data_IF_845798975804
#
_entry.id   IF_845798975804
#
_cell.length_a   1.000
_cell.length_b   1.000
_cell.length_c   1.000
_cell.angle_alpha   90.00
_cell.angle_beta   90.00
_cell.angle_gamma   90.00
#
_symmetry.space_group_name_H-M   'P 1'
#
loop_
_entity.id
_entity.type
_entity.pdbx_description
1 polymer ?
#
# COMPACT_ATOMS: atom_id res chain seq x y z
N UNK A 1 30.70 -4.39 -5.27
CA UNK A 1 29.62 -3.83 -5.43
C UNK A 1 29.47 -4.95 -7.09
N UNK A 2 28.73 -5.92 -6.96
CA UNK A 2 29.03 -6.83 -8.11
C UNK A 2 27.56 -6.62 -8.99
N UNK A 3 27.93 -6.01 -10.68
CA UNK A 3 27.30 -5.83 -11.54
C UNK A 3 26.90 -7.27 -12.18
N UNK A 4 25.58 -7.78 -11.83
CA UNK A 4 25.24 -8.86 -12.65
C UNK A 4 24.19 -8.71 -14.05
N UNK A 5 25.03 -8.45 -14.86
CA UNK A 5 25.33 -7.88 -16.28
C UNK A 5 24.03 -9.64 -17.08
N UNK A 6 24.91 -11.10 -16.63
CA UNK A 6 24.11 -11.77 -17.28
C UNK A 6 22.57 -12.28 -16.21
N UNK A 7 22.61 -12.23 -15.06
CA UNK A 7 21.32 -12.09 -14.65
C UNK A 7 20.30 -11.35 -15.28
N UNK A 8 20.89 -9.70 -15.58
CA UNK A 8 19.91 -8.95 -15.96
C UNK A 8 19.87 -8.84 -17.60
N UNK A 9 20.51 -9.97 -18.37
CA UNK A 9 19.79 -10.20 -19.81
C UNK A 9 19.23 -10.98 -19.80
N UNK A 10 19.41 -12.38 -18.88
CA UNK A 10 18.09 -13.27 -19.49
C UNK A 10 17.28 -13.11 -18.45
N UNK A 11 16.84 -12.00 -17.89
CA UNK A 11 15.46 -11.35 -17.13
C UNK A 11 15.00 -10.57 -18.33
N UNK A 12 15.74 -9.54 -18.80
CA UNK A 12 15.34 -8.99 -19.94
C UNK A 12 14.36 -9.48 -21.37
N UNK A 13 15.54 -10.39 -21.37
CA UNK A 13 14.71 -11.43 -22.70
C UNK A 13 13.56 -12.39 -22.50
N UNK A 14 13.71 -13.28 -21.04
CA UNK A 14 12.38 -13.49 -20.62
C UNK A 14 10.93 -12.84 -20.90
N UNK A 15 11.15 -11.54 -20.05
CA UNK A 15 10.19 -10.24 -19.61
C UNK A 15 9.42 -10.03 -21.50
N UNK A 16 10.53 -10.22 -21.99
CA UNK A 16 10.15 -10.20 -24.16
C UNK A 16 9.65 -11.49 -24.39
N UNK A 17 9.86 -12.50 -23.65
CA UNK A 17 9.29 -13.90 -24.05
C UNK A 17 10.33 -14.45 -25.54
N UNK A 18 11.19 -13.68 -25.49
CA UNK A 18 12.40 -13.96 -27.04
C UNK A 18 13.24 -15.07 -26.31
N UNK A 19 13.82 -16.20 -27.11
CA UNK A 19 14.28 -17.11 -27.00
C UNK A 19 16.16 -16.99 -27.16
N UNK A 20 17.09 -16.93 -26.60
CA UNK A 20 18.22 -17.03 -26.63
C UNK A 20 18.68 -16.91 -27.89
N UNK A 21 18.26 -17.65 -29.39
CA UNK A 21 18.67 -17.44 -30.82
C UNK A 21 17.97 -16.23 -31.62
N UNK A 22 16.33 -15.74 -30.85
CA UNK A 22 16.10 -14.32 -31.54
C UNK A 22 16.62 -13.26 -30.68
N UNK A 23 16.84 -13.64 -29.34
CA UNK A 23 18.17 -12.43 -28.99
C UNK A 23 19.16 -12.13 -29.61
N UNK A 24 20.08 -13.17 -30.39
CA UNK A 24 21.44 -13.48 -31.10
C UNK A 24 20.62 -12.79 -32.44
N UNK A 25 19.69 -12.96 -33.02
CA UNK A 25 19.41 -12.66 -34.12
C UNK A 25 19.38 -11.31 -34.31
N UNK A 26 18.46 -11.05 -33.64
CA UNK A 26 18.17 -8.97 -33.44
C UNK A 26 19.49 -8.63 -32.85
N UNK A 27 20.43 -8.69 -31.92
CA UNK A 27 21.73 -7.90 -31.96
C UNK A 27 22.87 -8.67 -33.41
N UNK A 28 22.46 -9.64 -33.99
CA UNK A 28 23.75 -9.39 -35.09
C UNK A 28 25.02 -10.01 -34.86
N UNK A 29 24.64 -11.20 -33.26
CA UNK A 29 25.24 -12.33 -32.85
C UNK A 29 24.76 -13.43 -32.88
N UNK A 30 25.76 -14.34 -32.34
CA UNK A 30 25.49 -16.10 -32.31
C UNK A 30 25.02 -15.88 -31.51
N UNK A 31 23.75 -17.10 -31.39
CA UNK A 31 23.30 -17.57 -29.94
C UNK A 31 24.14 -18.41 -28.95
N UNK A 32 25.63 -18.97 -29.36
CA UNK A 32 26.37 -19.18 -28.06
C UNK A 32 27.08 -17.84 -27.34
N UNK A 33 26.82 -17.23 -28.03
CA UNK A 33 27.07 -16.03 -27.82
C UNK A 33 26.30 -15.16 -26.42
N UNK A 34 24.84 -15.34 -27.21
CA UNK A 34 23.99 -14.94 -25.76
C UNK A 34 24.31 -15.84 -25.22
N UNK A 35 24.34 -17.31 -25.03
CA UNK A 35 24.56 -18.30 -23.69
C UNK A 35 25.46 -17.94 -23.16
N UNK A 36 26.73 -17.39 -23.42
CA UNK A 36 27.80 -17.19 -22.56
C UNK A 36 27.40 -16.18 -21.92
N UNK A 37 26.85 -14.98 -21.89
CA UNK A 37 26.31 -13.78 -21.27
C UNK A 37 25.92 -14.55 -20.35
N UNK A 38 24.40 -15.10 -20.58
CA UNK A 38 23.36 -15.08 -19.59
C UNK A 38 24.27 -16.49 -18.33
N UNK A 39 25.59 -16.99 -18.79
CA UNK A 39 25.56 -17.65 -17.78
C UNK A 39 26.85 -17.73 -17.09
N UNK A 40 27.22 -16.28 -17.52
CA UNK A 40 28.40 -15.70 -16.87
C UNK A 40 29.80 -16.14 -17.04
N UNK A 41 29.94 -17.08 -19.04
CA UNK A 41 30.99 -17.01 -19.23
C UNK A 41 31.92 -15.94 -20.20
N UNK A 42 31.07 -15.29 -20.51
CA UNK A 42 31.48 -13.43 -20.72
C UNK A 42 30.41 -12.65 -20.88
N UNK A 43 31.09 -11.25 -21.20
CA UNK A 43 30.07 -10.30 -21.57
C UNK A 43 29.94 -10.18 -22.43
N UNK A 44 28.79 -9.04 -22.97
CA UNK A 44 28.86 -8.44 -24.58
C UNK A 44 29.59 -7.66 -24.48
N UNK A 45 30.28 -7.15 -25.83
CA UNK A 45 31.01 -5.86 -26.19
C UNK A 45 30.16 -4.68 -25.68
N UNK A 46 31.29 -3.79 -24.94
CA UNK A 46 31.04 -2.46 -24.36
C UNK A 46 29.76 -1.44 -26.08
N UNK A 47 30.67 -1.91 -27.01
CA UNK A 47 29.70 -0.90 -28.35
C UNK A 47 28.40 -1.56 -28.54
N UNK A 48 28.03 -3.31 -27.99
CA UNK A 48 26.73 -3.87 -28.08
C UNK A 48 25.42 -3.62 -26.92
N UNK A 49 26.14 -3.07 -25.53
CA UNK A 49 25.30 -2.78 -24.48
C UNK A 49 23.85 -1.67 -24.87
N UNK A 50 24.36 -0.58 -25.57
CA UNK A 50 23.28 0.62 -25.82
C UNK A 50 22.40 -0.09 -27.15
N UNK A 51 22.79 -1.16 -27.50
CA UNK A 51 21.45 -1.67 -28.83
C UNK A 51 20.81 -2.70 -27.62
N UNK A 52 21.64 -3.45 -26.84
CA UNK A 52 20.84 -4.31 -25.64
C UNK A 52 19.62 -3.32 -24.88
N UNK A 53 20.27 -2.64 -24.39
CA UNK A 53 19.40 -1.57 -23.67
C UNK A 53 18.47 -0.85 -24.62
N UNK A 54 18.40 -0.72 -26.03
CA UNK A 54 17.37 -0.11 -26.89
C UNK A 54 16.09 -0.95 -26.77
N UNK A 55 16.78 -2.57 -27.25
CA UNK A 55 16.30 -3.77 -27.72
C UNK A 55 14.96 -3.92 -26.70
N UNK A 56 15.41 -3.71 -24.82
CA UNK A 56 14.76 -3.84 -24.38
C UNK A 56 14.20 -2.74 -23.61
N UNK A 57 13.90 -1.41 -23.77
CA UNK A 57 13.92 -0.19 -23.99
C UNK A 57 13.65 0.07 -22.23
N UNK A 58 15.25 -0.12 -22.01
CA UNK A 58 15.78 0.48 -20.84
C UNK A 58 17.01 1.43 -21.21
N UNK A 59 17.22 1.98 -20.31
CA UNK A 59 18.91 2.73 -20.09
C UNK A 59 20.12 1.48 -19.88
N UNK A 60 21.36 1.66 -20.42
CA UNK A 60 22.67 1.63 -20.35
C UNK A 60 22.67 0.66 -18.98
N UNK A 61 22.75 1.63 -18.24
CA UNK A 61 22.46 1.68 -16.23
C UNK A 61 21.79 0.83 -15.70
N UNK A 62 20.39 0.67 -16.29
CA UNK A 62 19.28 -0.56 -15.97
C UNK A 62 19.30 -1.70 -16.38
N UNK A 63 20.60 -1.79 -17.40
CA UNK A 63 21.28 -3.24 -18.33
C UNK A 63 22.24 -3.93 -17.19
N UNK A 64 22.65 -2.83 -17.27
CA UNK A 64 24.03 -3.46 -15.67
C UNK A 64 23.63 -3.33 -14.95
N UNK A 65 22.42 -3.09 -14.54
CA UNK A 65 21.91 -3.70 -13.01
C UNK A 65 22.58 -2.06 -11.93
N UNK A 66 23.17 -1.04 -12.93
CA UNK A 66 23.88 0.20 -12.24
C UNK A 66 22.59 0.66 -11.94
N UNK A 67 21.67 0.71 -10.29
CA UNK A 67 20.93 2.42 -10.26
C UNK A 67 22.38 3.49 -10.01
N UNK A 68 21.87 4.21 -10.77
CA UNK A 68 22.80 5.74 -10.54
C UNK A 68 21.89 6.25 -9.19
N UNK A 69 22.54 6.20 -8.25
CA UNK A 69 22.22 6.97 -6.76
C UNK A 69 21.49 8.16 -7.48
N UNK A 70 19.95 8.22 -7.62
CA UNK A 70 19.26 9.34 -7.64
C UNK A 70 19.79 10.30 -6.69
N UNK A 71 20.13 11.86 -7.08
CA UNK A 71 20.30 12.58 -6.71
C UNK A 71 18.64 13.20 -5.35
N UNK A 72 18.44 11.94 -6.03
CA UNK A 72 16.98 11.73 -4.71
C UNK A 72 17.46 10.41 -3.66
N UNK A 73 18.29 11.12 -3.14
CA UNK A 73 18.40 10.02 -1.62
C UNK A 73 17.00 9.53 -0.96
N UNK A 74 17.17 8.29 -1.01
CA UNK A 74 16.01 7.39 -1.10
C UNK A 74 14.97 7.93 -0.14
N UNK A 75 14.08 8.71 -0.32
CA UNK A 75 13.21 9.36 0.29
C UNK A 75 12.74 9.06 1.36
N UNK A 76 12.67 7.29 1.50
CA UNK A 76 11.88 6.53 1.99
C UNK A 76 13.07 6.34 3.07
N UNK A 77 14.28 6.16 2.99
CA UNK A 77 15.32 6.16 3.78
C UNK A 77 15.64 7.05 4.40
N UNK A 78 15.79 8.36 4.20
CA UNK A 78 15.44 9.69 4.52
C UNK A 78 14.63 9.91 6.01
N UNK A 79 13.15 9.61 5.32
CA UNK A 79 12.04 9.57 6.24
C UNK A 79 12.16 8.49 6.71
N UNK A 80 12.61 7.07 6.63
CA UNK A 80 12.99 5.92 7.72
C UNK A 80 13.65 6.74 8.96
N UNK A 81 14.96 7.07 8.58
CA UNK A 81 16.30 7.41 9.41
C UNK A 81 15.57 8.90 10.41
N UNK A 82 14.75 10.17 9.68
CA UNK A 82 14.22 10.82 10.63
C UNK A 82 13.20 9.73 11.36
N UNK A 83 12.44 9.23 11.15
CA UNK A 83 11.32 9.10 11.75
C UNK A 83 12.05 7.74 12.96
N UNK A 84 13.27 7.27 12.65
CA UNK A 84 14.20 6.20 13.48
C UNK A 84 14.54 7.53 14.84
N UNK A 85 15.00 8.75 14.56
CA UNK A 85 15.41 9.68 15.32
C UNK A 85 14.63 10.33 15.86
N UNK A 86 13.26 10.04 15.39
CA UNK A 86 12.27 10.83 16.73
C UNK A 86 11.87 10.89 17.79
N UNK A 87 11.69 11.33 19.34
CA UNK A 87 11.42 10.55 20.02
C UNK A 87 9.93 9.89 19.99
N UNK A 88 10.02 9.23 20.57
CA UNK A 88 8.34 8.38 20.57
C UNK A 88 7.00 9.13 20.65
N UNK A 89 7.09 10.23 21.50
CA UNK A 89 5.78 11.27 21.35
C UNK A 89 5.40 12.16 20.30
N UNK A 90 6.83 11.64 19.20
CA UNK A 90 6.54 12.82 18.45
C UNK A 90 6.43 12.15 16.65
N UNK A 91 6.58 10.89 16.65
CA UNK A 91 6.27 10.00 15.83
C UNK A 91 5.11 10.01 14.93
N UNK A 92 4.05 10.11 15.97
CA UNK A 92 2.77 9.77 15.25
C UNK A 92 2.27 11.49 14.68
N UNK A 93 2.90 12.42 15.00
CA UNK A 93 2.71 13.96 14.25
C UNK A 93 3.43 13.80 13.35
N UNK A 94 4.98 13.50 13.02
CA UNK A 94 5.85 13.56 11.88
C UNK A 94 5.12 12.59 10.66
N UNK A 95 4.46 11.24 11.21
CA UNK A 95 3.85 10.43 10.15
C UNK A 95 2.47 11.35 9.32
N UNK A 96 1.62 12.07 10.62
CA UNK A 96 0.47 12.62 9.94
C UNK A 96 1.06 13.75 9.28
N UNK A 97 1.91 14.57 9.08
CA UNK A 97 2.48 15.42 8.31
C UNK A 97 2.87 14.98 7.58
N UNK A 98 3.78 14.16 7.35
CA UNK A 98 4.07 13.49 5.98
C UNK A 98 3.06 12.82 5.07
N UNK A 99 1.77 12.60 5.81
CA UNK A 99 1.12 11.93 4.84
C UNK A 99 -0.07 13.03 4.48
N UNK A 100 -0.12 14.26 4.87
CA UNK A 100 -0.88 14.89 4.81
C UNK A 100 -0.07 15.99 3.32
N UNK A 101 1.18 15.90 3.76
CA UNK A 101 2.01 16.67 2.94
C UNK A 101 2.01 15.64 1.40
N UNK A 102 2.04 14.31 1.36
CA UNK A 102 1.66 13.56 0.07
C UNK A 102 0.74 13.68 -0.36
N UNK A 103 -0.45 13.81 0.12
CA UNK A 103 -1.52 14.52 -0.06
C UNK A 103 -2.23 15.92 -0.74
N UNK A 104 -1.24 16.38 -0.46
CA UNK A 104 -1.08 17.54 -1.04
C UNK A 104 -0.41 17.79 -2.18
N UNK A 105 0.84 17.25 -2.13
CA UNK A 105 1.91 17.24 -3.54
C UNK A 105 0.45 16.04 -4.65
N UNK A 106 -0.03 15.22 -4.22
CA UNK A 106 -1.09 14.44 -5.47
C UNK A 106 -2.07 15.80 -5.64
N UNK A 107 -2.76 15.69 -5.02
CA UNK A 107 -3.41 17.16 -5.14
C UNK A 107 -2.98 18.22 -6.31
N UNK A 108 -2.01 18.43 -5.95
CA UNK A 108 -1.56 19.84 -6.92
C UNK A 108 -1.10 19.40 -7.73
N UNK A 109 -0.54 18.31 -8.25
CA UNK A 109 0.21 17.93 -9.53
C UNK A 109 -1.33 17.46 -10.31
N UNK A 110 -2.18 16.79 -9.61
CA UNK A 110 -3.58 16.75 -10.70
C UNK A 110 -4.85 18.25 -10.95
N UNK A 111 -4.03 18.91 -10.09
CA UNK A 111 -5.04 20.34 -10.57
C UNK A 111 -4.68 21.29 -11.16
N UNK A 112 -3.00 20.90 -11.47
CA UNK A 112 -1.77 21.46 -12.36
C UNK A 112 -2.25 21.08 -13.87
N UNK A 113 -3.13 19.70 -14.07
CA UNK A 113 -3.12 19.49 -15.00
C UNK A 113 -4.51 19.63 -15.62
N UNK A 114 -5.15 20.38 -15.24
CA UNK A 114 -7.13 20.93 -15.80
C UNK A 114 -6.78 22.32 -16.16
N UNK A 115 -7.55 22.57 -16.78
CA UNK A 115 -7.71 24.26 -17.46
C UNK A 115 -8.04 24.35 -15.97
N UNK A 116 -7.81 25.62 -14.74
CA UNK A 116 -7.83 25.32 -13.74
C UNK A 116 -8.97 26.46 -13.25
N UNK A 117 -9.96 26.39 -12.77
CA UNK A 117 -10.71 27.39 -12.36
C UNK A 117 -10.14 27.52 -10.95
N UNK A 118 -9.24 27.17 -10.04
CA UNK A 118 -8.90 27.73 -9.08
C UNK A 118 -7.37 28.32 -9.20
N UNK A 119 -6.80 28.83 -9.99
CA UNK A 119 -5.64 29.58 -10.47
C UNK A 119 -4.92 30.33 -8.66
N UNK A 120 -5.95 30.34 -8.10
CA UNK A 120 -5.41 31.21 -7.10
C UNK A 120 -5.33 30.68 -5.86
N UNK A 121 -5.34 28.58 -5.94
CA UNK A 121 -4.78 28.47 -4.91
C UNK A 121 -3.67 27.98 -4.42
N UNK A 122 -3.02 28.37 -3.10
CA UNK A 122 -2.23 28.42 -2.75
C UNK A 122 -1.67 27.43 -1.76
N UNK A 123 -0.67 26.55 -2.60
CA UNK A 123 -0.36 24.89 -2.48
C UNK A 123 0.21 24.68 -0.75
N UNK A 124 1.33 26.60 -0.45
CA UNK A 124 2.23 26.21 0.28
C UNK A 124 1.32 26.68 1.76
N UNK A 125 0.33 27.47 1.73
CA UNK A 125 -0.78 27.27 2.46
C UNK A 125 -1.29 26.63 3.20
N UNK A 126 -2.05 25.99 2.23
CA UNK A 126 -2.49 24.34 1.98
C UNK A 126 -1.96 23.56 2.53
N UNK A 127 -0.49 23.68 2.82
CA UNK A 127 0.60 22.30 3.54
C UNK A 127 0.41 23.07 4.99
N UNK A 128 0.27 24.54 5.21
CA UNK A 128 0.48 24.89 6.46
C UNK A 128 -0.71 24.20 7.23
N UNK A 129 -2.21 24.49 6.68
CA UNK A 129 -3.18 24.26 7.23
C UNK A 129 -3.62 22.75 7.13
N UNK A 130 -2.67 21.75 6.56
CA UNK A 130 -3.25 20.11 6.41
C UNK A 130 -2.27 19.74 7.52
N UNK A 131 -0.97 20.14 7.71
CA UNK A 131 -0.16 19.81 9.43
C UNK A 131 -1.02 20.13 10.13
N UNK A 132 -2.00 20.42 10.37
CA UNK A 132 -2.44 20.95 11.92
C UNK A 132 -4.15 20.31 11.82
N UNK A 133 -3.80 19.63 10.68
CA UNK A 133 -5.41 19.41 11.01
C UNK A 133 -6.54 20.31 11.05
N UNK A 134 -6.03 21.50 10.00
CA UNK A 134 -7.38 22.64 10.20
C UNK A 134 -8.00 22.53 8.45
N UNK A 135 -7.49 21.63 7.64
CA UNK A 135 -8.05 21.55 6.33
C UNK A 135 -8.94 20.63 6.67
N UNK A 136 -10.19 21.05 6.24
CA UNK A 136 -11.41 20.27 5.90
C UNK A 136 -11.67 19.20 5.09
N UNK A 137 -12.05 18.44 4.38
CA UNK A 137 -12.52 16.92 3.22
C UNK A 137 -11.68 17.72 1.83
N UNK A 138 -10.73 16.64 1.23
CA UNK A 138 -10.03 17.32 0.06
C UNK A 138 -10.19 15.65 -0.58
N UNK A 139 -10.32 15.23 -1.81
CA UNK A 139 -10.46 13.58 -2.17
C UNK A 139 -9.56 14.19 -4.08
N UNK A 140 -8.81 13.38 -3.95
CA UNK A 140 -8.01 12.93 -5.57
C UNK A 140 -8.25 11.84 -5.95
N UNK A 141 -9.11 11.11 -7.15
CA UNK A 141 -9.68 9.92 -7.72
C UNK A 141 -9.32 10.10 -8.94
N UNK A 142 -7.54 9.44 -9.55
CA UNK A 142 -7.30 8.72 -10.60
C UNK A 142 -6.79 7.47 -11.23
N UNK A 143 -7.00 6.70 -11.82
CA UNK A 143 -6.69 5.74 -12.22
C UNK A 143 -5.84 5.06 -11.64
N UNK A 144 -4.40 5.83 -11.10
CA UNK A 144 -3.23 4.95 -10.43
C UNK A 144 -3.15 5.57 -8.95
N UNK A 145 -4.09 6.11 -8.33
CA UNK A 145 -4.22 6.66 -7.08
C UNK A 145 -5.69 7.62 -6.86
N UNK A 146 -5.82 7.00 -5.67
CA UNK A 146 -6.69 7.73 -4.78
C UNK A 146 -6.15 8.17 -3.32
N UNK A 147 -6.81 9.34 -3.26
CA UNK A 147 -5.87 10.23 -2.09
C UNK A 147 -7.31 10.91 -1.49
N UNK A 148 -7.35 10.78 0.26
CA UNK A 148 -8.38 11.47 0.83
C UNK A 148 -8.18 12.00 1.79
N UNK A 149 -8.55 13.55 2.31
CA UNK A 149 -7.95 14.18 3.38
C UNK A 149 -9.15 14.53 4.35
N UNK A 150 -9.23 14.02 5.13
CA UNK A 150 -10.91 14.45 6.06
C UNK A 150 -10.25 14.72 7.59
N UNK A 151 -9.92 15.91 7.87
CA UNK A 151 -9.88 16.22 9.50
C UNK A 151 -9.19 15.12 10.45
N UNK A 152 -8.00 15.33 10.59
CA UNK A 152 -6.55 14.49 11.23
C UNK A 152 -6.62 13.25 10.72
N UNK A 153 -7.09 12.70 9.47
CA UNK A 153 -7.36 11.27 8.42
C UNK A 153 -6.62 11.81 7.10
N UNK A 154 -5.58 10.66 6.90
CA UNK A 154 -5.03 11.14 5.18
C UNK A 154 -4.83 9.49 4.78
N UNK A 155 -5.51 9.24 3.74
CA UNK A 155 -5.65 8.21 3.18
C UNK A 155 -5.17 7.56 1.32
N UNK A 156 -4.72 6.69 1.44
CA UNK A 156 -3.85 6.52 -0.11
C UNK A 156 -4.22 5.23 -0.47
N UNK A 157 -4.74 5.03 -1.48
CA UNK A 157 -4.77 3.89 -3.03
C UNK A 157 -3.92 3.58 -3.39
N UNK A 158 -3.10 2.72 -4.03
CA UNK A 158 -2.71 2.88 -5.43
C UNK A 158 -3.92 2.21 -6.48
N UNK A 159 -4.69 1.67 -6.45
CA UNK A 159 -5.76 1.61 -7.33
C UNK A 159 -5.84 -0.08 -8.39
N UNK A 160 -4.11 -0.29 -8.09
CA UNK A 160 -3.53 -1.03 -8.91
C UNK A 160 -4.96 -2.90 -8.88
N UNK A 161 -5.10 -3.27 -7.45
CA UNK A 161 -5.53 -3.94 -7.61
C UNK A 161 -7.45 -4.32 -7.44
N UNK A 162 -7.34 -2.73 -7.62
CA UNK A 162 -9.53 -1.84 -7.33
C UNK A 162 -9.68 -2.43 -8.80
N UNK A 163 -9.89 -3.95 -9.29
CA UNK A 163 -10.58 -4.84 -10.46
C UNK A 163 -12.30 -4.84 -10.18
N UNK A 164 -13.17 -3.89 -9.72
CA UNK A 164 -14.70 -4.00 -9.38
C UNK A 164 -14.96 -5.44 -10.28
N UNK A 165 -15.01 -6.53 -9.84
CA UNK A 165 -15.66 -7.56 -11.04
C UNK A 165 -17.18 -7.84 -9.66
N UNK A 166 -17.73 -8.24 -10.49
CA UNK A 166 -19.30 -8.42 -9.78
C UNK A 166 -19.39 -9.01 -8.19
N UNK A 167 -18.19 -10.06 -8.43
CA UNK A 167 -18.03 -10.59 -7.08
C UNK A 167 -17.19 -9.59 -6.01
N UNK A 168 -16.79 -8.80 -6.20
CA UNK A 168 -15.97 -7.53 -5.24
C UNK A 168 -16.58 -6.73 -4.90
N UNK A 169 -17.89 -6.48 -5.29
CA UNK A 169 -19.01 -5.41 -5.00
C UNK A 169 -19.66 -6.49 -3.97
N UNK A 170 -20.07 -7.77 -4.64
CA UNK A 170 -20.98 -8.45 -3.09
C UNK A 170 -19.86 -8.54 -2.15
N UNK A 171 -18.63 -8.78 -2.09
CA UNK A 171 -17.89 -8.99 -0.90
C UNK A 171 -17.60 -7.49 -0.19
N UNK A 172 -17.60 -6.25 -1.11
CA UNK A 172 -18.05 -5.13 0.09
C UNK A 172 -19.20 -4.88 0.50
N UNK A 173 -20.28 -5.81 -0.15
CA UNK A 173 -21.78 -4.98 0.11
C UNK A 173 -21.62 -6.10 1.32
N UNK A 174 -21.26 -7.40 1.74
CA UNK A 174 -21.17 -8.18 2.57
C UNK A 174 -20.38 -7.85 3.97
N UNK A 175 -18.98 -7.11 3.75
CA UNK A 175 -19.01 -6.58 4.60
C UNK A 175 -19.80 -5.33 5.33
N UNK A 176 -20.10 -4.10 4.43
CA UNK A 176 -20.65 -3.36 5.09
C UNK A 176 -21.95 -3.71 5.79
N UNK A 177 -22.86 -4.56 5.00
CA UNK A 177 -23.65 -5.17 5.58
C UNK A 177 -23.66 -5.52 7.26
N UNK A 178 -22.84 -6.77 6.88
CA UNK A 178 -22.00 -6.80 8.41
C UNK A 178 -21.86 -5.91 10.01
N UNK A 179 -21.17 -4.86 9.21
CA UNK A 179 -20.59 -3.42 10.04
C UNK A 179 -22.20 -2.69 10.42
N UNK A 180 -23.34 -2.66 9.26
CA UNK A 180 -24.67 -1.42 9.55
C UNK A 180 -25.67 -2.58 10.26
N UNK A 181 -24.99 -3.64 10.71
CA UNK A 181 -26.52 -4.09 12.14
C UNK A 181 -26.31 -3.21 13.37
N UNK A 182 -27.47 -3.53 13.84
CA UNK A 182 -27.41 -2.99 14.95
C UNK A 182 -26.50 -3.87 16.28
N UNK A 183 -26.12 -3.13 17.05
CA UNK A 183 -25.13 -3.75 18.37
C UNK A 183 -23.74 -3.97 17.49
N UNK A 184 -23.50 -4.48 16.41
CA UNK A 184 -22.13 -5.02 15.56
C UNK A 184 -21.08 -4.03 15.58
N UNK A 185 -21.30 -2.50 15.19
CA UNK A 185 -20.02 -1.42 15.10
C UNK A 185 -19.43 -1.63 17.02
N UNK A 186 -20.45 -1.30 17.65
CA UNK A 186 -19.98 -1.38 19.46
C UNK A 186 -19.32 -2.41 19.48
N UNK A 187 -19.68 -3.56 19.34
CA UNK A 187 -19.34 -5.23 19.72
C UNK A 187 -17.73 -5.55 18.73
N UNK A 188 -17.85 -4.91 17.38
CA UNK A 188 -16.61 -4.95 17.11
C UNK A 188 -15.74 -3.62 17.24
N UNK A 189 -15.87 -2.38 17.70
CA UNK A 189 -14.63 -1.22 18.27
C UNK A 189 -14.26 -1.95 19.41
N UNK A 190 -15.35 -2.80 20.39
CA UNK A 190 -14.71 -3.00 21.69
C UNK A 190 -13.64 -4.22 21.37
N UNK A 191 -14.01 -5.60 20.54
CA UNK A 191 -13.14 -6.19 20.38
C UNK A 191 -11.97 -5.96 19.66
N UNK A 192 -11.80 -4.61 18.64
CA UNK A 192 -10.86 -4.29 18.38
C UNK A 192 -9.96 -3.45 19.40
N UNK A 193 -10.59 -2.83 19.89
CA UNK A 193 -9.58 -2.28 20.84
C UNK A 193 -9.08 -3.30 22.30
N UNK A 194 -9.82 -4.27 22.48
CA UNK A 194 -9.14 -5.14 23.27
C UNK A 194 -8.06 -5.62 22.58
N UNK A 195 -7.82 -5.99 21.26
CA UNK A 195 -7.08 -7.17 20.68
C UNK A 195 -5.82 -6.57 19.50
N UNK A 196 -6.17 -4.79 19.51
CA UNK A 196 -5.13 -4.34 18.18
C UNK A 196 -3.89 -4.27 18.99
N UNK A 197 -3.80 -4.15 20.30
CA UNK A 197 -1.97 -4.28 20.78
C UNK A 197 -0.74 -5.30 20.40
N UNK A 198 -2.16 -6.46 20.29
CA UNK A 198 -0.90 -7.92 19.43
C UNK A 198 -1.52 -8.62 18.76
N UNK A 199 -0.87 -9.23 18.14
CA UNK A 199 -1.55 -10.43 17.16
C UNK A 199 -1.85 -11.58 17.76
N UNK A 200 -1.50 -11.82 19.29
CA UNK A 200 -1.58 -13.02 19.93
C UNK A 200 -2.98 -13.10 20.73
N UNK A 201 -3.51 -11.76 21.27
CA UNK A 201 -4.61 -11.52 22.14
C UNK A 201 -5.66 -11.96 21.45
N UNK A 202 -6.33 -12.62 22.22
CA UNK A 202 -7.73 -12.86 21.89
C UNK A 202 -9.11 -12.96 23.50
N UNK A 203 -9.88 -12.41 22.84
CA UNK A 203 -10.97 -11.71 24.33
C UNK A 203 -12.22 -12.64 24.28
N UNK A 204 -12.79 -13.01 25.63
CA UNK A 204 -13.88 -13.58 25.70
C UNK A 204 -15.10 -12.78 25.71
N UNK A 205 -16.21 -13.23 25.12
CA UNK A 205 -17.77 -12.60 25.27
C UNK A 205 -18.01 -11.61 26.13
N UNK A 206 -17.31 -12.05 27.69
CA UNK A 206 -17.43 -11.60 29.11
C UNK A 206 -16.81 -9.74 28.86
N UNK A 207 -15.77 -10.12 28.42
CA UNK A 207 -14.58 -8.78 28.18
C UNK A 207 -15.25 -7.84 27.19
N UNK A 208 -15.71 -8.09 25.88
CA UNK A 208 -16.43 -7.90 25.19
C UNK A 208 -17.32 -7.22 25.50
N UNK A 209 -18.25 -7.55 26.02
CA UNK A 209 -19.81 -7.06 26.61
C UNK A 209 -19.39 -5.83 27.43
N UNK A 210 -18.72 -5.96 28.76
CA UNK A 210 -17.87 -5.23 29.46
C UNK A 210 -17.26 -3.69 29.02
N UNK A 211 -16.69 -3.90 28.01
CA UNK A 211 -16.60 -3.05 26.97
C UNK A 211 -17.02 -2.07 26.17
N UNK A 212 -17.93 -3.47 25.18
CA UNK A 212 -19.02 -2.90 24.40
C UNK A 212 -20.29 -1.90 25.11
N UNK A 213 -20.90 -2.21 26.78
CA UNK A 213 -21.63 -1.65 27.09
C UNK A 213 -23.09 -2.76 26.02
N UNK A 214 -22.88 -3.81 26.23
CA UNK A 214 -24.30 -5.19 25.99
C UNK A 214 -24.05 -5.91 26.58
N UNK A 215 -25.18 -6.29 26.55
CA UNK A 215 -25.16 -7.52 26.83
C UNK A 215 -24.73 -8.54 26.40
N UNK A 216 -23.94 -9.70 27.00
CA UNK A 216 -23.24 -11.22 26.63
C UNK A 216 -23.75 -11.97 25.65
N UNK A 217 -25.29 -11.82 25.92
CA UNK A 217 -26.42 -12.37 24.69
C UNK A 217 -26.27 -11.82 23.46
N UNK A 218 -26.23 -10.16 23.39
CA UNK A 218 -26.47 -9.60 22.25
C UNK A 218 -25.06 -9.65 21.86
N UNK A 219 -23.73 -9.42 22.29
CA UNK A 219 -22.82 -9.67 22.01
C UNK A 219 -22.41 -11.27 21.56
N UNK A 220 -22.80 -12.35 21.79
CA UNK A 220 -23.15 -13.54 21.31
C UNK A 220 -23.86 -13.74 20.28
N UNK A 221 -24.36 -12.77 20.21
CA UNK A 221 -25.20 -12.46 18.89
C UNK A 221 -24.72 -12.14 17.66
N UNK A 222 -24.09 -11.05 18.11
CA UNK A 222 -23.21 -10.58 16.55
C UNK A 222 -21.83 -11.49 16.22
N UNK A 223 -21.34 -12.00 17.50
CA UNK A 223 -20.02 -12.60 17.29
C UNK A 223 -20.56 -13.97 16.38
N UNK A 224 -21.53 -14.74 16.90
CA UNK A 224 -21.77 -15.89 16.22
C UNK A 224 -22.67 -15.64 14.64
N UNK A 225 -22.81 -14.50 14.63
CA UNK A 225 -24.05 -14.03 13.55
C UNK A 225 -23.22 -13.28 12.31
N UNK A 226 -23.65 -12.26 11.62
CA UNK A 226 -22.06 -11.72 10.77
C UNK A 226 -20.79 -11.60 10.99
N UNK A 227 -20.48 -11.39 12.26
CA UNK A 227 -19.33 -11.15 12.29
C UNK A 227 -18.27 -12.23 12.43
N UNK A 228 -18.88 -13.39 12.58
CA UNK A 228 -18.37 -14.52 12.54
C UNK A 228 -17.41 -14.75 11.40
N UNK A 229 -17.45 -14.43 10.55
CA UNK A 229 -16.46 -14.58 9.04
C UNK A 229 -15.22 -13.52 9.31
N UNK A 230 -15.09 -12.97 10.04
CA UNK A 230 -13.65 -11.48 10.49
C UNK A 230 -13.16 -12.22 11.49
N UNK A 231 -13.59 -13.54 12.52
CA UNK A 231 -13.13 -13.37 13.16
C UNK A 231 -12.45 -14.75 13.33
N UNK A 232 -11.08 -14.98 14.44
CA UNK A 232 -10.45 -15.83 14.86
C UNK A 232 -10.97 -16.55 16.30
N UNK A 233 -11.27 -17.79 16.36
CA UNK A 233 -11.39 -18.47 18.01
C UNK A 233 -10.18 -19.30 18.25
N UNK A 234 -9.98 -18.81 19.32
CA UNK A 234 -8.88 -19.57 19.92
C UNK A 234 -9.06 -20.71 20.09
N UNK A 235 -7.93 -21.80 19.17
CA UNK A 235 -8.33 -23.29 19.56
C UNK A 235 -7.33 -23.66 21.15
N UNK A 236 -8.64 -23.75 21.90
CA UNK A 236 -8.33 -24.64 22.98
C UNK A 236 -8.96 -23.90 24.27
N UNK A 237 -10.31 -24.25 25.12
CA UNK A 237 -10.23 -23.62 26.25
C UNK A 237 -11.14 -22.23 26.32
N UNK A 238 -12.50 -22.42 26.44
CA UNK A 238 -13.20 -20.88 26.09
C UNK A 238 -13.52 -19.97 25.05
N UNK A 239 -14.20 -19.85 24.36
CA UNK A 239 -14.67 -18.87 23.22
C UNK A 239 -14.06 -17.76 23.62
N UNK A 240 -12.41 -17.56 22.97
CA UNK A 240 -12.28 -16.08 22.52
C UNK A 240 -11.83 -15.76 21.29
N UNK A 241 -12.06 -14.54 21.04
CA UNK A 241 -11.90 -14.13 20.01
C UNK A 241 -11.24 -13.18 19.72
N UNK A 242 -10.79 -12.87 18.53
CA UNK A 242 -10.08 -11.94 17.35
C UNK A 242 -10.33 -11.90 15.94
N UNK A 243 -10.19 -10.30 15.39
CA UNK A 243 -10.51 -10.27 14.26
C UNK A 243 -9.10 -11.06 13.38
N UNK A 244 -9.75 -11.70 12.64
CA UNK A 244 -8.70 -12.25 11.76
C UNK A 244 -7.72 -11.50 10.83
N UNK A 245 -6.70 -11.04 11.01
CA UNK A 245 -5.76 -10.60 10.81
C UNK A 245 -5.82 -9.28 9.78
N UNK A 246 -6.30 -9.74 8.01
CA UNK A 246 -6.92 -8.89 7.18
C UNK A 246 -7.93 -7.87 7.83
N UNK A 247 -8.74 -8.37 8.17
CA UNK A 247 -10.60 -7.54 8.71
C UNK A 247 -9.81 -6.76 9.90
N UNK A 248 -8.78 -6.63 10.58
CA UNK A 248 -8.59 -5.56 11.86
C UNK A 248 -8.59 -4.24 10.93
N UNK A 249 -8.45 -3.63 10.21
CA UNK A 249 -8.49 -2.76 9.23
C UNK A 249 -9.62 -1.78 8.51
N UNK A 250 -10.82 -3.19 9.18
CA UNK A 250 -11.81 -2.46 8.58
C UNK A 250 -12.49 -1.35 9.34
N UNK A 251 -12.23 -1.84 10.56
CA UNK A 251 -12.73 -0.37 11.22
C UNK A 251 -12.06 0.59 11.61
N UNK A 252 -10.77 0.61 11.51
CA UNK A 252 -9.95 2.20 11.19
C UNK A 252 -10.88 2.90 9.94
N UNK A 253 -11.27 1.71 8.41
CA UNK A 253 -11.76 2.60 7.61
C UNK A 253 -12.96 2.81 7.82
N UNK A 254 -14.17 2.29 8.57
CA UNK A 254 -15.22 2.62 8.89
C UNK A 254 -15.61 3.89 9.48
N UNK A 255 -14.66 3.89 10.73
CA UNK A 255 -14.31 4.90 11.49
C UNK A 255 -14.22 6.50 10.74
N UNK A 256 -13.47 6.15 9.74
CA UNK A 256 -13.04 6.94 8.79
C UNK A 256 -14.24 7.86 7.71
N UNK A 257 -14.93 6.45 7.22
CA UNK A 257 -16.30 6.94 6.64
C UNK A 257 -17.52 7.74 7.62
N UNK A 258 -17.11 8.33 8.59
CA UNK A 258 -18.58 8.75 9.42
C UNK A 258 -18.18 10.15 9.17
N UNK A 259 -19.01 10.48 8.29
CA UNK A 259 -19.29 11.82 8.03
C UNK A 259 -20.12 12.50 9.17
#
# INVERSE_FOLDING_TARGET
MDIKLNEQIAFLRKQKGMTQEELALTLGVTNQSVSKWENNICCPDIQLLPKIAELFNVSVDALLGYKTPSENEDVILKIKEKFSSLPEKDKSDFVFRAAAALHVLVLSNYLEGANNPLSDFNFDEAMKHSAKSEWGYSCVSAPEITTTMNKGSVFFSDNKDIRFSGLDLNKICCITKAFSLPDNPKTAAALYQLTVSSEDIFVSIKEISEKAGLSEEKVTACIFGELFKFLLEEENKESRFRFDGMYMNILPILMLLRT
#
